data_IF_307817687312
#
_entry.id   IF_307817687312
#
_cell.length_a   1.000
_cell.length_b   1.000
_cell.length_c   1.000
_cell.angle_alpha   90.00
_cell.angle_beta   90.00
_cell.angle_gamma   90.00
#
_symmetry.space_group_name_H-M   'P 1'
#
loop_
_entity.id
_entity.type
_entity.pdbx_description
1 polymer ?
#
# COMPACT_ATOMS: atom_id res chain seq x y z
N UNK A 1 1.79 14.11 12.28
CA UNK A 1 1.25 13.18 11.53
C UNK A 1 2.64 11.82 12.06
N UNK A 2 1.76 10.72 11.98
CA UNK A 2 2.51 9.82 13.01
C UNK A 2 2.46 8.59 11.50
N UNK A 3 3.04 7.27 11.35
CA UNK A 3 2.77 6.12 11.06
C UNK A 3 3.25 4.69 11.40
N UNK A 4 2.32 3.86 11.76
CA UNK A 4 2.56 2.53 12.64
C UNK A 4 2.02 1.53 11.85
N UNK A 5 2.01 0.62 12.15
CA UNK A 5 1.49 -0.47 12.12
C UNK A 5 -0.68 -0.33 12.06
N UNK A 6 -1.12 -0.83 10.91
CA UNK A 6 -2.67 -0.54 11.09
C UNK A 6 -3.25 -1.18 12.76
N UNK A 7 -3.93 -0.58 12.89
CA UNK A 7 -4.81 -0.94 14.36
C UNK A 7 -6.33 -1.99 13.78
N UNK A 8 -6.53 -2.83 15.07
CA UNK A 8 -7.94 -2.34 14.20
C UNK A 8 -9.10 -2.29 14.59
N UNK A 9 -9.39 -0.81 14.91
CA UNK A 9 -9.94 -0.30 14.97
C UNK A 9 -10.21 0.84 13.51
N UNK A 10 -8.97 0.97 12.52
CA UNK A 10 -9.11 1.34 11.15
C UNK A 10 -9.12 0.43 10.31
N UNK A 11 -9.50 -1.07 10.86
CA UNK A 11 -9.72 -2.01 9.55
C UNK A 11 -11.27 -1.30 8.89
N UNK A 12 -12.52 -1.03 9.72
CA UNK A 12 -13.66 -0.55 9.10
C UNK A 12 -13.63 0.39 8.15
N UNK A 13 -13.19 1.70 9.19
CA UNK A 13 -13.20 2.82 8.33
C UNK A 13 -12.28 2.78 6.68
N UNK A 14 -11.06 2.51 7.21
CA UNK A 14 -10.30 2.32 5.83
C UNK A 14 -10.92 1.42 4.70
N UNK A 15 -11.52 0.35 4.98
CA UNK A 15 -11.88 -0.75 4.30
C UNK A 15 -13.16 -0.55 3.29
N UNK A 16 -14.39 0.59 4.31
CA UNK A 16 -15.43 1.43 3.70
C UNK A 16 -15.06 2.52 2.45
N UNK A 17 -13.63 3.42 3.11
CA UNK A 17 -13.16 4.26 2.00
C UNK A 17 -12.73 3.74 0.78
N UNK A 18 -11.91 2.71 1.14
CA UNK A 18 -10.98 1.86 -0.19
C UNK A 18 -12.25 0.90 -1.16
N UNK A 19 -12.95 0.39 -0.17
CA UNK A 19 -14.82 -0.09 -1.20
C UNK A 19 -15.29 0.86 -2.33
N UNK A 20 -15.36 2.52 -1.15
CA UNK A 20 -16.03 3.33 -2.31
C UNK A 20 -15.41 4.04 -3.35
N UNK A 21 -14.10 3.90 -3.23
CA UNK A 21 -13.15 4.57 -4.03
C UNK A 21 -12.28 3.58 -5.34
N UNK A 22 -12.39 2.36 -5.04
CA UNK A 22 -11.73 1.37 -6.45
C UNK A 22 -12.71 -0.07 -6.38
N UNK A 23 -14.32 0.06 -5.87
CA UNK A 23 -14.71 -0.54 -5.99
C UNK A 23 -14.98 -1.58 -7.49
N UNK A 24 -14.65 -0.50 -8.78
CA UNK A 24 -14.59 -1.14 -10.03
C UNK A 24 -13.29 -2.04 -10.40
N UNK A 25 -12.43 -2.00 -9.23
CA UNK A 25 -11.30 -2.79 -9.37
C UNK A 25 -11.54 -4.29 -8.87
N UNK A 26 -11.53 -5.47 -9.69
CA UNK A 26 -11.77 -6.93 -8.88
C UNK A 26 -11.35 -7.36 -7.19
N UNK A 27 -10.03 -7.13 -7.07
CA UNK A 27 -9.33 -6.61 -5.40
C UNK A 27 -10.34 -6.38 -4.38
N UNK A 28 -11.04 -5.11 -5.15
CA UNK A 28 -11.88 -3.77 -4.31
C UNK A 28 -13.08 -3.92 -4.03
N UNK A 29 -13.70 -4.88 -5.08
CA UNK A 29 -15.00 -4.91 -5.23
C UNK A 29 -16.04 -5.78 -3.93
N UNK A 30 -15.57 -6.15 -2.92
CA UNK A 30 -16.25 -7.15 -2.11
C UNK A 30 -15.74 -6.48 -0.62
N UNK A 31 -16.76 -5.87 -0.17
CA UNK A 31 -16.54 -5.23 1.27
C UNK A 31 -15.66 -6.71 2.15
N UNK A 32 -16.48 -7.26 2.19
CA UNK A 32 -16.36 -8.82 3.09
C UNK A 32 -14.83 -9.00 3.01
N UNK A 33 -14.27 -8.83 1.15
CA UNK A 33 -12.88 -9.64 1.03
C UNK A 33 -11.71 -8.46 1.71
N UNK A 34 -12.42 -7.01 1.44
CA UNK A 34 -11.13 -5.86 2.27
C UNK A 34 -11.34 -6.43 3.30
N UNK A 35 -11.90 -6.59 4.07
CA UNK A 35 -11.95 -6.85 5.51
C UNK A 35 -11.21 -8.02 5.84
N UNK A 36 -11.28 -8.79 5.38
CA UNK A 36 -10.25 -10.20 5.58
C UNK A 36 -9.27 -9.86 5.51
N UNK A 37 -8.66 -9.31 4.16
CA UNK A 37 -7.24 -9.40 3.51
C UNK A 37 -6.74 -7.95 5.01
N UNK A 38 -7.48 -6.74 5.30
CA UNK A 38 -6.96 -6.12 6.75
C UNK A 38 -6.43 -6.89 8.01
N UNK A 39 -7.57 -7.69 8.26
CA UNK A 39 -7.79 -8.54 9.14
C UNK A 39 -6.04 -9.68 9.46
N UNK A 40 -6.29 -10.07 8.18
CA UNK A 40 -4.80 -11.42 8.02
C UNK A 40 -3.62 -9.87 7.97
N UNK A 41 -3.30 -8.67 7.46
CA UNK A 41 -2.51 -7.68 7.64
C UNK A 41 -2.25 -7.15 9.21
N UNK A 42 -2.98 -7.47 9.86
CA UNK A 42 -2.97 -7.04 11.60
C UNK A 42 -2.33 -8.41 12.15
N UNK A 43 -2.85 -9.43 11.55
CA UNK A 43 -2.66 -10.71 12.97
C UNK A 43 -1.37 -11.47 13.04
N UNK A 44 -0.40 -10.69 12.02
CA UNK A 44 1.03 -11.14 11.73
C UNK A 44 2.23 -10.21 11.72
N UNK A 45 3.16 -10.94 12.16
CA UNK A 45 4.27 -10.29 11.84
C UNK A 45 4.85 -10.68 10.10
N UNK A 46 4.43 -11.37 9.35
CA UNK A 46 5.01 -11.65 8.21
C UNK A 46 4.10 -11.18 7.76
N UNK A 47 4.42 -10.65 5.95
CA UNK A 47 3.76 -10.24 4.88
C UNK A 47 2.35 -10.92 4.72
N UNK A 48 1.38 -10.32 4.17
CA UNK A 48 1.33 -8.89 4.28
C UNK A 48 1.41 -8.06 5.50
N UNK A 49 1.68 -6.51 5.69
CA UNK A 49 2.08 -5.67 6.96
C UNK A 49 1.29 -4.35 6.00
N UNK A 50 0.30 -4.04 6.79
CA UNK A 50 -0.44 -2.99 6.55
C UNK A 50 0.02 -2.03 7.67
N UNK A 51 0.24 -0.23 6.83
CA UNK A 51 0.76 0.24 7.76
C UNK A 51 -0.75 1.34 7.51
N UNK A 52 -0.67 2.42 9.04
CA UNK A 52 -1.69 3.55 9.03
C UNK A 52 -1.00 5.24 9.25
N UNK A 53 -0.89 5.80 8.40
CA UNK A 53 -0.79 7.65 8.84
C UNK A 53 -2.39 7.89 9.60
N UNK A 54 -1.48 8.62 10.84
CA UNK A 54 -2.49 9.09 11.47
C UNK A 54 -1.89 10.70 12.13
N UNK A 55 -3.54 11.51 11.94
CA UNK A 55 -2.72 12.84 13.08
C UNK A 55 -2.40 12.74 14.26
N UNK A 56 -2.04 14.07 14.86
CA UNK A 56 -1.82 14.34 16.17
C UNK A 56 -3.08 14.14 17.04
N UNK A 57 -4.33 13.78 16.56
CA UNK A 57 -5.35 13.88 17.52
C UNK A 57 -6.07 12.00 17.05
N UNK A 58 -5.54 11.45 16.22
CA UNK A 58 -5.53 9.87 16.38
C UNK A 58 -6.13 9.54 15.10
N UNK A 59 -6.39 10.30 14.35
CA UNK A 59 -7.33 10.45 13.10
C UNK A 59 -6.61 9.57 11.52
N UNK A 60 -7.20 8.70 11.21
CA UNK A 60 -6.91 8.01 9.70
C UNK A 60 -6.60 8.49 9.02
N UNK A 61 -5.21 9.40 8.23
CA UNK A 61 -5.56 9.85 7.03
C UNK A 61 -4.90 8.93 6.25
N UNK A 62 -4.32 7.65 5.96
CA UNK A 62 -3.88 6.87 4.68
C UNK A 62 -3.61 5.93 5.44
N UNK A 63 -3.20 4.94 4.29
CA UNK A 63 -2.83 3.64 4.40
C UNK A 63 -1.83 3.34 3.29
N UNK A 64 -1.02 2.51 3.35
CA UNK A 64 0.04 1.30 3.02
C UNK A 64 -0.05 -0.11 3.01
N UNK A 65 0.49 -0.74 2.14
CA UNK A 65 0.98 -2.34 2.59
C UNK A 65 1.94 -2.86 1.88
N UNK A 66 3.17 -3.37 2.47
CA UNK A 66 4.00 -4.27 2.15
C UNK A 66 3.52 -5.79 2.13
N UNK A 67 3.10 -6.59 0.80
CA UNK A 67 2.95 -7.67 -0.02
C UNK A 67 3.85 -8.41 -0.45
N UNK A 68 3.46 -9.55 -0.47
CA UNK A 68 4.52 -11.07 -1.22
C UNK A 68 3.13 -11.32 -2.39
N UNK A 69 3.45 -11.51 -3.67
CA UNK A 69 3.37 -11.68 -5.14
C UNK A 69 1.88 -11.06 -5.09
N UNK A 70 1.59 -9.70 -4.86
CA UNK A 70 0.66 -9.30 -4.74
C UNK A 70 0.26 -9.31 -6.43
N UNK A 71 0.80 -9.47 -7.72
CA UNK A 71 -0.17 -9.83 -9.02
C UNK A 71 0.49 -10.65 -9.83
N UNK A 72 -0.95 -11.65 -10.08
CA UNK A 72 -0.66 -12.91 -10.64
C UNK A 72 -0.16 -13.21 -11.97
N UNK A 73 -0.22 -12.18 -12.72
CA UNK A 73 0.96 -11.88 -14.05
C UNK A 73 1.94 -11.54 -13.86
N UNK A 74 2.39 -11.36 -12.65
CA UNK A 74 3.98 -11.44 -12.46
C UNK A 74 4.29 -12.08 -11.22
N UNK A 75 4.24 -13.14 -11.49
CA UNK A 75 4.53 -14.37 -10.64
C UNK A 75 5.87 -14.32 -10.30
N UNK A 76 6.70 -14.22 -11.37
CA UNK A 76 8.21 -13.92 -10.53
C UNK A 76 8.89 -12.50 -9.94
N UNK A 77 7.63 -11.67 -9.31
CA UNK A 77 8.08 -10.63 -8.81
C UNK A 77 7.15 -10.92 -7.40
N UNK A 78 8.21 -10.80 -5.93
CA UNK A 78 8.05 -11.66 -5.25
C UNK A 78 7.35 -10.26 -3.83
N UNK A 79 8.09 -9.26 -3.85
CA UNK A 79 7.80 -8.17 -3.12
C UNK A 79 7.15 -6.86 -3.47
N UNK A 80 6.30 -6.80 -2.78
CA UNK A 80 5.39 -5.26 -3.40
C UNK A 80 5.11 -4.30 -2.31
N UNK A 81 5.54 -2.90 -2.94
CA UNK A 81 4.24 -1.88 -2.07
C UNK A 81 3.41 -1.66 -2.48
N UNK A 82 2.26 -1.90 -1.94
CA UNK A 82 0.61 -1.34 -2.76
C UNK A 82 -0.06 -0.90 -1.91
N UNK A 83 -1.46 -0.76 -1.89
CA UNK A 83 -2.35 -0.29 -1.37
C UNK A 83 -2.00 1.39 -1.06
N UNK A 84 -1.59 2.22 -1.44
CA UNK A 84 -1.05 3.50 -1.20
C UNK A 84 -2.64 4.38 -1.49
N UNK A 85 -3.07 4.61 -0.25
CA UNK A 85 -4.27 5.52 -0.06
C UNK A 85 -4.29 6.59 0.53
N UNK A 86 -4.96 8.06 0.46
CA UNK A 86 -4.96 8.48 1.10
C UNK A 86 -6.25 9.41 1.31
N UNK A 87 -6.77 9.35 2.32
CA UNK A 87 -8.29 9.67 2.66
C UNK A 87 -8.62 11.24 1.76
N UNK A 88 -9.26 11.43 1.24
CA UNK A 88 -9.77 12.54 0.34
C UNK A 88 -9.43 14.00 1.16
N UNK A 89 -9.89 13.69 2.25
CA UNK A 89 -9.80 15.44 3.33
C UNK A 89 -8.31 16.10 3.14
N UNK A 90 -7.38 14.86 3.22
CA UNK A 90 -5.55 14.66 3.33
C UNK A 90 -4.73 14.35 2.27
N UNK A 91 -4.88 14.57 1.30
CA UNK A 91 -4.89 14.61 -0.28
C UNK A 91 -3.87 15.99 -0.20
N UNK A 92 -2.87 16.14 -0.87
CA UNK A 92 -2.02 17.80 -1.21
C UNK A 92 -1.42 17.66 0.30
N UNK A 93 -1.39 17.04 1.16
CA UNK A 93 -0.54 16.93 2.34
C UNK A 93 0.49 16.23 2.54
N UNK A 94 1.28 15.46 1.29
CA UNK A 94 2.07 15.01 1.77
C UNK A 94 2.44 13.59 2.27
N UNK A 95 1.07 13.11 2.70
CA UNK A 95 0.88 11.51 3.34
C UNK A 95 1.01 10.41 2.25
N UNK A 96 0.98 10.26 1.25
CA UNK A 96 0.74 9.51 0.80
C UNK A 96 2.73 9.19 0.18
N UNK A 97 3.45 10.54 -0.23
CA UNK A 97 4.74 10.16 -0.23
C UNK A 97 5.76 9.99 1.39
N UNK A 98 5.21 10.50 2.17
CA UNK A 98 5.43 9.91 3.69
C UNK A 98 5.51 8.19 4.03
N UNK A 99 3.79 7.42 3.27
CA UNK A 99 3.35 6.25 3.68
C UNK A 99 4.53 5.28 2.71
N UNK A 100 4.59 6.31 1.10
CA UNK A 100 5.70 5.35 0.48
C UNK A 100 7.07 5.11 1.00
N UNK A 101 7.34 6.67 1.87
CA UNK A 101 8.72 6.45 2.24
C UNK A 101 9.29 5.58 3.64
N UNK A 102 7.98 5.67 4.46
CA UNK A 102 8.16 4.51 5.38
C UNK A 102 8.15 3.50 5.15
N UNK A 103 7.68 3.15 4.05
CA UNK A 103 7.32 1.41 3.67
C UNK A 103 8.85 1.36 2.93
N UNK A 104 9.24 1.75 2.45
CA UNK A 104 10.57 1.76 1.72
C UNK A 104 12.46 1.44 2.91
N UNK A 105 11.86 2.04 3.89
CA UNK A 105 12.41 2.22 5.28
C UNK A 105 12.52 0.88 5.59
N UNK A 106 11.10 0.43 6.01
CA UNK A 106 10.78 -1.11 6.76
C UNK A 106 11.58 -2.06 5.48
N UNK A 107 10.66 -2.01 4.71
CA UNK A 107 11.41 -3.02 3.80
C UNK A 107 12.89 -3.29 3.52
N UNK A 108 13.49 -2.26 3.81
CA UNK A 108 15.09 -2.13 4.14
C UNK A 108 15.35 -3.29 5.49
N UNK A 109 14.42 -2.51 6.78
CA UNK A 109 14.63 -2.98 7.63
C UNK A 109 14.66 -4.72 8.14
N UNK A 110 13.35 -5.21 7.00
CA UNK A 110 13.28 -6.34 7.22
C UNK A 110 14.23 -6.80 6.40
N UNK A 111 15.02 -6.63 5.68
CA UNK A 111 16.11 -7.21 4.62
C UNK A 111 15.40 -7.70 3.32
N UNK A 112 14.49 -7.05 2.99
CA UNK A 112 14.23 -7.43 1.54
C UNK A 112 14.80 -7.14 0.30
N UNK A 113 15.12 -8.18 -0.91
CA UNK A 113 16.19 -7.67 -1.38
C UNK A 113 15.83 -6.49 -2.75
N UNK A 114 14.40 -6.56 -3.21
CA UNK A 114 13.91 -5.99 -3.87
C UNK A 114 12.10 -5.34 -3.61
N UNK A 115 11.89 -4.61 -4.14
CA UNK A 115 11.01 -4.17 -3.93
C UNK A 115 10.07 -3.36 -5.57
N UNK A 116 8.66 -3.65 -5.61
CA UNK A 116 7.90 -3.74 -7.16
C UNK A 116 6.77 -2.73 -6.46
N UNK A 117 6.66 -2.36 -7.80
CA UNK A 117 5.35 -1.13 -7.43
C UNK A 117 4.54 -0.90 -8.32
N UNK A 118 2.88 -1.62 -8.62
CA UNK A 118 2.06 -1.11 -9.47
C UNK A 118 1.81 0.81 -9.01
N UNK A 119 2.03 1.64 -9.97
CA UNK A 119 1.37 2.96 -10.16
C UNK A 119 -0.04 2.81 -10.20
N UNK A 120 -1.03 2.86 -9.28
CA UNK A 120 -2.72 3.64 -9.63
C UNK A 120 -2.37 5.06 -9.72
N UNK A 121 -1.31 5.38 -9.32
CA UNK A 121 -1.42 7.10 -9.52
C UNK A 121 -0.06 7.63 -9.59
N UNK A 122 0.27 8.70 -10.50
CA UNK A 122 1.37 9.27 -10.94
C UNK A 122 2.59 9.81 -9.49
N UNK A 123 1.83 10.13 -9.22
CA UNK A 123 2.46 10.76 -7.64
C UNK A 123 3.54 9.33 -6.72
N UNK A 124 2.69 8.09 -6.91
CA UNK A 124 3.25 7.34 -6.51
C UNK A 124 4.88 6.83 -6.77
N UNK A 125 4.62 7.24 -7.95
CA UNK A 125 5.79 7.05 -8.94
C UNK A 125 6.83 8.23 -8.67
N UNK A 126 6.42 9.27 -8.25
CA UNK A 126 7.41 10.69 -8.19
C UNK A 126 7.89 10.18 -6.82
N UNK A 127 7.20 9.51 -5.77
CA UNK A 127 7.68 9.38 -4.90
C UNK A 127 8.99 8.24 -4.61
N UNK A 128 8.49 7.32 -5.06
CA UNK A 128 9.08 6.35 -4.97
C UNK A 128 10.34 6.48 -6.17
N UNK A 129 10.74 7.02 -7.23
CA UNK A 129 11.65 7.58 -7.74
C UNK A 129 12.52 8.69 -6.96
N UNK A 130 11.88 8.98 -5.92
CA UNK A 130 12.88 10.12 -5.18
C UNK A 130 13.51 9.09 -4.31
N UNK A 131 13.31 7.78 -4.06
CA UNK A 131 13.80 7.15 -2.83
C UNK A 131 14.95 6.12 -3.13
N UNK A 132 14.74 6.02 -4.69
CA UNK A 132 15.83 5.46 -5.06
C UNK A 132 17.77 5.08 -4.54
N UNK A 133 17.91 6.30 -3.98
CA UNK A 133 19.00 6.18 -3.68
C UNK A 133 19.73 5.94 -2.39
N UNK A 134 18.75 4.64 -1.89
CA UNK A 134 19.01 4.26 -0.53
C UNK A 134 19.20 2.75 -0.93
N UNK A 135 20.02 2.68 -1.97
CA UNK A 135 20.40 0.67 -1.92
C UNK A 135 19.33 -0.50 -1.57
N UNK A 136 18.00 -0.20 -1.81
CA UNK A 136 16.96 -1.25 -2.35
C UNK A 136 16.83 -0.98 -3.49
N UNK A 137 16.72 -1.79 -4.59
CA UNK A 137 16.59 -2.09 -5.86
C UNK A 137 14.85 -2.22 -6.07
N UNK A 138 14.72 -0.89 -6.54
CA UNK A 138 13.00 -0.34 -6.53
C UNK A 138 12.76 -0.55 -8.39
N UNK A 139 11.78 -1.41 -8.44
CA UNK A 139 11.11 -1.44 -9.61
C UNK A 139 9.71 -1.13 -9.97
N UNK A 140 9.56 0.27 -10.96
CA UNK A 140 8.30 0.10 -11.15
C UNK A 140 7.57 -0.36 -11.88
N UNK A 141 6.15 -1.04 -12.19
CA UNK A 141 5.69 -2.24 -12.86
C UNK A 141 5.07 -1.22 -13.64
N UNK A 142 5.22 -0.63 -14.92
CA UNK A 142 4.55 0.15 -15.33
C UNK A 142 3.44 -0.82 -16.34
N UNK A 143 2.31 -0.90 -16.69
CA UNK A 143 1.96 -1.90 -17.55
C UNK A 143 0.70 -1.63 -18.24
N UNK A 144 0.70 -1.42 -19.29
CA UNK A 144 -0.52 -1.86 -20.13
C UNK A 144 -0.88 -3.25 -20.07
N UNK A 145 -0.14 -4.26 -19.49
CA UNK A 145 0.02 -5.84 -19.13
C UNK A 145 -1.30 -5.60 -18.23
N UNK A 146 -1.00 -5.11 -17.00
CA UNK A 146 -1.85 -5.09 -15.83
C UNK A 146 -3.38 -5.39 -15.90
N UNK A 147 -3.69 -4.25 -17.21
CA UNK A 147 -5.27 -4.15 -17.03
C UNK A 147 -5.94 -6.21 -17.07
N UNK A 148 -5.31 -7.25 -17.36
CA UNK A 148 -5.08 -8.38 -17.92
C UNK A 148 -5.08 -9.09 -16.76
N UNK A 149 -4.54 -8.34 -15.58
CA UNK A 149 -4.99 -9.00 -14.09
C UNK A 149 -5.85 -8.35 -13.16
N UNK A 150 -6.33 -7.64 -13.50
CA UNK A 150 -7.74 -7.22 -12.83
C UNK A 150 -9.10 -7.19 -13.71
N UNK A 151 -8.93 -7.99 -14.35
CA UNK A 151 -10.18 -9.08 -15.60
C UNK A 151 -10.71 -10.15 -14.07
#
# INVERSE_FOLDING_TARGET
MNICRLNPEFVEPLSLALFEEWYAFAPWSSLDKIRAYYAQCINGDNLPLAFAAVDKEGRLMGSTALKRFDMACFPEYEYWLGDVFVLPQFRGLGVGRQLVSFCLDKARELGLPHLYLYPAAAFVVAAFAAALFGGLECDVVIGNQAGSCFT
#
